data_IF_680922357281
#
_entry.id   IF_680922357281
#
_cell.length_a   1.000
_cell.length_b   1.000
_cell.length_c   1.000
_cell.angle_alpha   90.00
_cell.angle_beta   90.00
_cell.angle_gamma   90.00
#
_symmetry.space_group_name_H-M   'P 1'
#
loop_
_entity.id
_entity.type
_entity.pdbx_description
1 polymer ?
#
# COMPACT_ATOMS: atom_id res chain seq x y z
N UNK A 1 4.71 2.67 -0.30
CA UNK A 1 6.06 3.16 -0.36
C UNK A 1 6.51 3.52 0.84
N UNK A 2 6.22 4.83 1.27
CA UNK A 2 6.92 5.68 2.70
C UNK A 2 6.59 5.13 4.30
N UNK A 3 5.36 4.11 4.43
CA UNK A 3 5.27 3.74 5.53
C UNK A 3 6.25 2.24 5.79
N UNK A 4 6.93 1.71 4.64
CA UNK A 4 7.73 0.89 5.07
C UNK A 4 9.11 1.61 5.30
N UNK A 5 9.65 2.62 4.83
CA UNK A 5 10.93 3.47 5.29
C UNK A 5 10.83 3.94 6.75
N UNK A 6 9.76 4.52 7.26
CA UNK A 6 9.43 4.67 8.79
C UNK A 6 9.83 3.91 9.54
N UNK A 7 9.10 2.19 9.04
CA UNK A 7 8.79 1.26 9.90
C UNK A 7 10.71 0.63 9.99
N UNK A 8 10.93 0.46 8.82
CA UNK A 8 12.34 0.23 8.62
C UNK A 8 13.61 0.68 9.15
N UNK A 9 13.69 2.55 9.67
CA UNK A 9 14.21 3.23 10.32
C UNK A 9 13.75 2.61 12.02
N UNK A 10 12.52 2.72 12.15
CA UNK A 10 12.36 2.72 13.76
C UNK A 10 12.57 1.01 14.24
N UNK A 11 12.59 0.17 13.33
CA UNK A 11 13.54 -1.14 13.77
C UNK A 11 14.71 -1.09 13.83
N UNK A 12 15.55 -0.63 13.09
CA UNK A 12 16.77 -0.36 12.62
C UNK A 12 17.73 0.51 13.60
N UNK A 13 16.59 1.13 14.56
CA UNK A 13 16.79 2.74 15.44
C UNK A 13 17.71 1.60 16.36
N UNK A 14 17.85 0.59 16.87
CA UNK A 14 18.95 0.09 18.42
C UNK A 14 20.18 -0.52 17.14
N UNK A 15 20.35 -0.83 16.15
CA UNK A 15 21.41 -0.94 15.06
C UNK A 15 22.16 0.21 15.44
N UNK A 16 21.73 1.01 14.59
CA UNK A 16 22.25 2.35 14.10
C UNK A 16 22.84 2.97 15.36
N UNK A 17 22.14 2.68 17.10
CA UNK A 17 22.93 3.38 18.08
C UNK A 17 23.65 2.73 18.35
N UNK A 18 23.87 0.91 18.05
CA UNK A 18 24.89 0.68 18.42
C UNK A 18 26.21 1.08 17.33
N UNK A 19 25.97 1.05 16.57
CA UNK A 19 26.94 1.59 15.55
C UNK A 19 27.51 2.93 15.50
N UNK A 20 26.73 3.84 16.04
CA UNK A 20 27.35 5.24 16.09
C UNK A 20 28.10 5.39 17.62
N UNK A 21 27.49 4.59 18.57
CA UNK A 21 28.64 4.29 19.85
C UNK A 21 29.74 3.34 19.58
N UNK A 22 29.92 2.79 18.80
CA UNK A 22 31.19 2.30 18.67
C UNK A 22 32.16 3.25 17.92
N UNK A 23 31.71 3.91 16.46
CA UNK A 23 32.56 4.90 15.92
C UNK A 23 33.11 6.03 17.01
N UNK A 24 32.28 6.23 17.92
CA UNK A 24 32.21 7.49 18.88
C UNK A 24 33.56 7.01 19.72
N UNK A 25 33.10 5.66 20.17
CA UNK A 25 34.28 5.19 21.07
C UNK A 25 35.86 4.46 20.04
N UNK A 26 35.92 4.09 18.91
CA UNK A 26 37.01 2.70 18.35
C UNK A 26 37.45 4.35 17.20
N UNK A 27 36.70 5.39 16.43
CA UNK A 27 37.02 6.38 15.65
C UNK A 27 38.25 6.82 15.53
N UNK A 28 39.82 7.08 14.72
CA UNK A 28 40.82 8.14 15.47
C UNK A 28 40.44 9.47 14.80
N UNK A 29 39.59 9.40 13.89
CA UNK A 29 39.33 11.23 13.39
C UNK A 29 38.37 12.18 14.53
N UNK A 30 38.68 13.08 14.95
CA UNK A 30 37.95 13.92 16.33
C UNK A 30 36.57 14.12 15.38
N UNK A 31 36.48 14.39 14.19
CA UNK A 31 35.12 14.80 13.79
C UNK A 31 34.40 13.89 13.71
N UNK A 32 35.00 12.64 13.05
CA UNK A 32 33.80 11.39 13.63
C UNK A 32 33.17 11.01 15.00
N UNK A 33 33.98 11.65 15.86
CA UNK A 33 33.83 10.99 16.51
C UNK A 33 32.29 12.21 17.59
N UNK A 34 32.81 13.29 17.04
CA UNK A 34 31.98 14.20 17.35
C UNK A 34 30.73 13.95 16.84
N UNK A 35 30.59 13.61 15.55
CA UNK A 35 29.37 13.57 14.71
C UNK A 35 28.75 12.69 15.32
N UNK A 36 29.25 11.32 15.31
CA UNK A 36 28.48 9.92 15.86
C UNK A 36 28.34 10.27 17.11
N UNK A 37 28.91 11.05 18.34
CA UNK A 37 27.86 11.11 19.47
C UNK A 37 27.14 12.09 19.37
N UNK A 38 27.59 13.23 18.81
CA UNK A 38 25.88 14.27 17.87
C UNK A 38 24.63 13.81 18.23
N UNK A 39 24.77 13.26 16.77
CA UNK A 39 24.11 12.14 16.71
C UNK A 39 23.22 10.87 17.36
N UNK A 40 23.87 10.36 18.21
CA UNK A 40 23.76 9.32 19.54
C UNK A 40 22.47 10.33 19.87
N UNK A 41 22.94 11.49 20.46
CA UNK A 41 22.10 11.93 20.81
C UNK A 41 20.80 12.28 20.33
N UNK A 42 20.77 12.92 19.37
CA UNK A 42 19.88 13.20 18.57
C UNK A 42 18.57 11.82 18.06
N UNK A 43 19.33 10.33 18.28
CA UNK A 43 18.14 9.69 17.75
C UNK A 43 17.78 9.05 19.37
N UNK A 44 19.07 9.23 20.16
CA UNK A 44 17.84 8.50 21.71
C UNK A 44 17.20 9.64 22.39
N UNK A 45 17.09 10.45 21.77
CA UNK A 45 16.24 11.78 22.16
C UNK A 45 14.76 11.54 22.22
N UNK A 46 13.83 11.54 23.34
CA UNK A 46 12.59 11.00 23.62
C UNK A 46 11.17 11.86 22.24
N UNK A 47 11.50 13.28 22.29
CA UNK A 47 10.43 13.71 21.19
C UNK A 47 11.12 12.82 19.97
N UNK A 48 12.60 12.79 19.30
CA UNK A 48 12.73 11.61 17.86
C UNK A 48 12.02 10.76 17.94
N UNK A 49 12.29 9.63 18.66
CA UNK A 49 11.19 8.48 18.91
C UNK A 49 10.04 8.74 19.00
N UNK A 50 9.17 9.45 19.76
CA UNK A 50 8.01 9.82 19.69
C UNK A 50 7.62 10.32 18.41
N UNK A 51 8.08 10.92 17.52
CA UNK A 51 7.56 11.73 16.41
C UNK A 51 7.55 10.58 15.44
N UNK A 52 8.82 9.77 15.63
CA UNK A 52 8.81 9.03 14.61
C UNK A 52 7.87 8.06 14.40
N UNK A 53 7.71 7.31 15.97
CA UNK A 53 6.40 6.48 16.20
C UNK A 53 5.02 7.26 15.63
N UNK A 54 4.86 8.75 16.21
CA UNK A 54 3.44 8.87 15.30
C UNK A 54 3.00 8.91 13.91
N UNK A 55 4.75 9.18 13.46
CA UNK A 55 4.33 9.22 11.66
C UNK A 55 4.22 7.68 11.47
N UNK A 56 4.87 6.67 11.79
CA UNK A 56 4.61 5.03 11.55
C UNK A 56 3.31 5.38 11.64
N UNK A 57 2.49 5.61 12.41
CA UNK A 57 0.99 5.55 12.56
C UNK A 57 -0.21 5.83 11.87
N UNK A 58 0.58 7.70 11.70
CA UNK A 58 -0.25 8.04 11.04
C UNK A 58 -0.24 7.63 9.33
N UNK A 59 0.81 7.40 9.02
CA UNK A 59 0.88 6.66 7.46
C UNK A 59 0.57 5.31 7.00
N UNK A 60 0.39 3.95 8.02
CA UNK A 60 -0.40 2.80 8.58
C UNK A 60 -1.64 3.55 7.89
N UNK A 61 -2.54 4.36 8.87
CA UNK A 61 -3.60 4.43 8.78
C UNK A 61 -4.32 5.67 7.51
N UNK A 62 -3.12 6.32 7.10
CA UNK A 62 -3.28 6.16 5.11
C UNK A 62 -3.05 5.67 4.53
N UNK A 63 -2.36 4.69 4.95
CA UNK A 63 -1.99 3.63 3.45
C UNK A 63 -3.45 2.33 3.60
N UNK A 64 -3.61 2.17 4.95
CA UNK A 64 -5.31 1.84 4.89
C UNK A 64 -6.34 2.30 4.43
N UNK A 65 -6.42 3.61 4.67
CA UNK A 65 -7.82 4.47 3.74
C UNK A 65 -7.74 4.60 2.06
N UNK A 66 -6.36 4.60 2.00
CA UNK A 66 -5.87 4.40 0.50
C UNK A 66 -6.42 3.45 -0.01
N UNK A 67 -6.16 2.12 0.38
CA UNK A 67 -6.62 0.83 -0.54
C UNK A 67 -8.01 0.46 0.28
N UNK A 68 -8.44 0.86 1.17
CA UNK A 68 -10.33 0.82 1.05
C UNK A 68 -10.71 1.81 0.15
N UNK A 69 -10.35 3.12 -0.22
CA UNK A 69 -11.41 3.65 -1.50
C UNK A 69 -10.87 2.82 -2.77
N UNK A 70 -9.51 2.63 -2.82
CA UNK A 70 -9.64 1.87 -4.21
C UNK A 70 -10.18 0.28 -4.14
N UNK A 71 -10.58 0.01 -3.15
CA UNK A 71 -11.63 -0.91 -3.14
C UNK A 71 -13.06 -0.50 -3.78
N UNK A 72 -13.60 0.53 -3.34
CA UNK A 72 -14.99 1.01 -2.91
C UNK A 72 -15.10 1.64 -4.54
N UNK A 73 -14.00 1.94 -5.65
CA UNK A 73 -13.69 2.13 -6.67
C UNK A 73 -13.69 1.34 -7.69
N UNK A 74 -14.14 0.10 -7.90
CA UNK A 74 -14.09 -1.26 -8.98
C UNK A 74 -14.21 -0.20 -10.57
N UNK A 75 -13.62 0.56 -11.18
CA UNK A 75 -13.01 1.17 -12.32
C UNK A 75 -14.67 1.00 -12.84
N UNK A 76 -15.29 2.63 -13.18
CA UNK A 76 -16.70 2.02 -13.78
C UNK A 76 -16.51 0.99 -15.16
N UNK A 77 -15.77 1.08 -16.08
CA UNK A 77 -15.77 0.17 -17.08
C UNK A 77 -16.06 -1.36 -16.80
N UNK A 78 -15.58 -1.97 -16.08
CA UNK A 78 -15.57 -3.46 -15.51
C UNK A 78 -17.38 -3.56 -14.78
N UNK A 79 -17.74 -2.59 -14.27
CA UNK A 79 -19.52 -2.78 -13.81
C UNK A 79 -19.84 -2.22 -15.52
N UNK A 80 -20.07 -1.38 -16.50
CA UNK A 80 -20.48 -1.40 -17.96
C UNK A 80 -20.58 -2.64 -18.84
N UNK A 81 -18.86 -2.99 -18.48
CA UNK A 81 -18.58 -4.10 -19.34
C UNK A 81 -19.86 -5.09 -18.80
N UNK A 82 -19.58 -5.68 -17.96
CA UNK A 82 -20.38 -6.43 -17.07
C UNK A 82 -21.95 -6.08 -17.43
N UNK A 83 -22.53 -4.73 -17.47
CA UNK A 83 -24.09 -4.74 -17.71
C UNK A 83 -24.43 -4.79 -19.28
N UNK A 84 -23.53 -4.46 -19.67
CA UNK A 84 -23.36 -4.81 -21.44
C UNK A 84 -23.63 -6.11 -21.91
N UNK A 85 -22.68 -6.91 -21.27
CA UNK A 85 -22.68 -8.19 -21.50
C UNK A 85 -24.03 -9.32 -21.07
N UNK A 86 -24.49 -8.73 -20.06
CA UNK A 86 -25.89 -9.42 -19.64
C UNK A 86 -26.97 -9.07 -20.24
N UNK A 87 -26.91 -7.61 -21.10
CA UNK A 87 -28.25 -7.27 -21.38
C UNK A 87 -27.77 -7.95 -23.08
N UNK A 88 -26.92 -7.93 -23.83
CA UNK A 88 -26.54 -9.10 -24.79
C UNK A 88 -26.94 -9.73 -24.87
N UNK A 89 -26.92 -10.70 -23.74
CA UNK A 89 -27.26 -12.06 -23.58
C UNK A 89 -28.98 -12.35 -23.79
N UNK A 90 -29.35 -11.29 -22.85
CA UNK A 90 -31.06 -11.13 -22.77
C UNK A 90 -31.73 -10.89 -23.61
N UNK A 91 -31.01 -10.33 -24.60
CA UNK A 91 -31.56 -10.02 -25.97
C UNK A 91 -31.24 -10.54 -27.42
N UNK A 92 -30.54 -11.60 -27.18
CA UNK A 92 -30.14 -13.14 -28.17
C UNK A 92 -31.23 -13.69 -27.36
N UNK A 93 -32.03 -13.97 -26.29
CA UNK A 93 -32.61 -15.12 -25.38
C UNK A 93 -33.94 -14.89 -26.06
N UNK A 94 -34.36 -13.07 -26.63
CA UNK A 94 -35.73 -12.64 -26.79
C UNK A 94 -35.52 -12.58 -28.41
N UNK A 95 -35.11 -13.03 -28.62
CA UNK A 95 -34.75 -12.75 -30.71
C UNK A 95 -34.85 -14.11 -31.06
N UNK A 96 -34.17 -15.17 -29.95
CA UNK A 96 -34.24 -16.82 -30.76
C UNK A 96 -35.33 -17.75 -29.66
N UNK A 97 -36.37 -16.76 -29.64
CA UNK A 97 -37.82 -17.34 -28.89
C UNK A 97 -38.85 -17.24 -29.75
N UNK A 98 -38.11 -17.04 -31.45
CA UNK A 98 -39.30 -16.71 -32.57
C UNK A 98 -38.71 -17.43 -33.83
N UNK A 99 -38.01 -18.67 -33.77
CA UNK A 99 -37.73 -19.18 -34.80
C UNK A 99 -38.11 -20.49 -34.23
N UNK A 100 -38.97 -21.29 -34.78
CA UNK A 100 -39.39 -22.66 -35.51
C UNK A 100 -40.84 -23.70 -34.59
N UNK A 101 -41.80 -23.52 -35.22
CA UNK A 101 -42.21 -24.93 -35.03
C UNK A 101 -43.48 -24.75 -36.46
N UNK A 102 -43.10 -24.95 -37.88
CA UNK A 102 -43.48 -25.34 -38.60
C UNK A 102 -43.24 -26.89 -39.33
N UNK A 103 -43.78 -27.27 -38.46
CA UNK A 103 -43.38 -28.98 -38.83
C UNK A 103 -44.37 -28.92 -40.18
N UNK A 104 -43.33 -30.02 -41.21
CA UNK A 104 -43.71 -30.43 -42.48
C UNK A 104 -44.67 -30.84 -42.68
N UNK A 105 -45.80 -31.04 -43.25
CA UNK A 105 -46.68 -32.05 -43.52
C UNK A 105 -47.04 -31.99 -45.33
N UNK A 106 -46.50 -33.19 -45.95
CA UNK A 106 -46.63 -33.40 -47.22
C UNK A 106 -47.93 -34.65 -47.11
N UNK A 107 -48.75 -34.17 -48.18
CA UNK A 107 -49.72 -35.05 -48.40
C UNK A 107 -51.00 -34.59 -48.52
#
# INVERSE_FOLDING_TARGET
MFNCTVNALLNNLPEIAEALEEIKQTSRAPEAKFEAGHLLTAIKDFKFILNLTIWANILREINRMNIEIRKEDPCPFRRLNGWCAQNFTKNETKSNGVLDKRSWRSS
#
